data_IF_584369658534
#
_entry.id   IF_584369658534
#
_cell.length_a   1.000
_cell.length_b   1.000
_cell.length_c   1.000
_cell.angle_alpha   90.00
_cell.angle_beta   90.00
_cell.angle_gamma   90.00
#
_symmetry.space_group_name_H-M   'P 1'
#
loop_
_entity.id
_entity.type
_entity.pdbx_description
1 polymer ?
#
# COMPACT_ATOMS: atom_id res chain seq x y z
N UNK A 1 6.23 -9.80 -2.13
CA UNK A 1 5.60 -10.27 -3.44
C UNK A 1 4.81 -9.19 -3.86
N UNK A 2 4.57 -8.40 -2.94
CA UNK A 2 3.16 -7.58 -4.13
C UNK A 2 3.42 -6.60 -5.04
N UNK A 3 4.90 -6.05 -4.28
CA UNK A 3 5.67 -4.94 -5.18
C UNK A 3 6.08 -5.35 -6.70
N UNK A 4 6.06 -6.63 -6.80
CA UNK A 4 6.76 -6.93 -8.06
C UNK A 4 5.45 -6.66 -9.06
N UNK A 5 4.22 -6.85 -8.81
CA UNK A 5 3.08 -6.39 -9.69
C UNK A 5 2.72 -4.62 -9.72
N UNK A 6 2.55 -4.10 -8.47
CA UNK A 6 2.28 -3.10 -7.85
C UNK A 6 3.47 -1.90 -7.79
N UNK A 7 4.26 -1.84 -8.02
CA UNK A 7 5.67 -0.93 -7.83
C UNK A 7 5.47 0.21 -7.84
N UNK A 8 4.17 1.03 -7.98
CA UNK A 8 3.39 2.25 -7.73
C UNK A 8 3.87 2.49 -5.81
N UNK A 9 3.34 1.31 -5.05
CA UNK A 9 3.49 1.47 -3.98
C UNK A 9 4.99 1.65 -3.16
N UNK A 10 5.92 1.67 -4.11
CA UNK A 10 6.86 2.23 -3.60
C UNK A 10 7.80 3.37 -4.23
N UNK A 11 7.13 3.97 -4.85
CA UNK A 11 7.31 4.93 -5.43
C UNK A 11 6.49 6.61 -5.90
N UNK A 12 4.77 6.49 -4.91
CA UNK A 12 4.01 7.35 -5.20
C UNK A 12 2.72 7.01 -4.23
N UNK A 13 1.90 7.84 -4.62
CA UNK A 13 0.62 7.52 -4.15
C UNK A 13 -0.49 6.56 -4.36
N UNK A 14 -0.19 5.83 -5.64
CA UNK A 14 -0.98 4.56 -6.33
C UNK A 14 -0.18 3.40 -6.45
N UNK A 15 -0.26 2.98 -6.09
CA UNK A 15 0.42 1.54 -6.28
C UNK A 15 0.27 0.96 -7.36
N UNK A 16 -0.25 1.49 -8.09
CA UNK A 16 -0.64 1.39 -10.05
C UNK A 16 -0.93 -0.46 -10.22
N UNK A 17 -1.40 -0.91 -11.31
CA UNK A 17 -1.95 -2.22 -11.86
C UNK A 17 -1.01 -2.31 -12.80
N UNK A 18 -0.63 -3.52 -12.85
CA UNK A 18 0.69 -3.63 -13.86
C UNK A 18 0.09 -3.82 -15.55
N UNK A 19 1.18 -4.24 -16.12
CA UNK A 19 0.25 -4.06 -17.82
C UNK A 19 0.21 -5.71 -17.72
N UNK A 20 -0.16 -6.89 -19.04
CA UNK A 20 -0.84 -7.86 -19.14
C UNK A 20 0.29 -8.36 -19.22
N UNK A 21 1.46 -7.65 -19.48
CA UNK A 21 2.68 -8.06 -20.09
C UNK A 21 3.49 -8.90 -18.75
N UNK A 22 3.24 -7.95 -17.68
CA UNK A 22 3.42 -8.71 -16.51
C UNK A 22 3.27 -9.53 -15.66
N UNK A 23 1.93 -9.94 -15.51
CA UNK A 23 1.34 -11.34 -15.39
C UNK A 23 1.62 -12.09 -16.25
N UNK A 24 2.03 -12.44 -17.49
CA UNK A 24 2.45 -13.38 -18.27
C UNK A 24 4.04 -13.58 -18.09
N UNK A 25 4.66 -12.90 -17.38
CA UNK A 25 6.30 -13.21 -16.72
C UNK A 25 5.86 -14.75 -16.20
N UNK A 26 4.92 -14.93 -15.86
CA UNK A 26 4.73 -16.26 -15.00
C UNK A 26 3.63 -17.06 -15.00
N UNK A 27 2.10 -16.98 -15.74
CA UNK A 27 1.15 -16.73 -16.22
C UNK A 27 1.02 -17.33 -17.67
N UNK A 28 2.53 -17.51 -17.66
CA UNK A 28 2.71 -18.51 -19.45
C UNK A 28 3.34 -19.84 -19.08
N UNK A 29 3.31 -19.73 -18.04
CA UNK A 29 3.75 -21.51 -17.37
C UNK A 29 3.06 -22.15 -16.26
N UNK A 30 2.85 -20.98 -15.06
CA UNK A 30 1.95 -21.10 -14.20
C UNK A 30 0.47 -20.98 -14.33
N UNK A 31 -0.67 -22.26 -14.01
CA UNK A 31 -1.82 -22.01 -13.65
C UNK A 31 -2.67 -21.79 -15.34
N UNK A 32 -1.88 -22.55 -16.19
CA UNK A 32 -2.27 -21.93 -17.53
C UNK A 32 -3.74 -22.66 -17.76
N UNK A 33 -4.37 -23.66 -16.55
CA UNK A 33 -5.84 -23.89 -17.22
C UNK A 33 -6.79 -23.18 -16.65
N UNK A 34 -6.57 -22.36 -15.42
CA UNK A 34 -7.46 -21.57 -14.61
C UNK A 34 -8.17 -21.03 -15.38
N UNK A 35 -9.75 -20.59 -15.57
CA UNK A 35 -10.19 -19.50 -16.35
C UNK A 35 -9.77 -18.41 -16.28
N UNK A 36 -9.53 -17.95 -15.39
CA UNK A 36 -8.84 -16.46 -15.18
C UNK A 36 -7.77 -16.29 -15.51
N UNK A 37 -6.68 -17.32 -15.98
CA UNK A 37 -5.41 -16.74 -16.61
C UNK A 37 -5.73 -17.12 -17.84
N UNK A 38 -7.14 -17.39 -18.07
CA UNK A 38 -7.07 -17.87 -19.99
C UNK A 38 -7.86 -15.98 -20.40
N UNK A 39 -8.62 -15.70 -19.39
CA UNK A 39 -8.66 -14.51 -19.58
C UNK A 39 -7.66 -13.14 -19.74
N UNK A 40 -6.74 -13.40 -19.03
CA UNK A 40 -5.44 -12.31 -18.84
C UNK A 40 -4.53 -12.99 -20.36
N UNK A 41 -4.63 -14.04 -20.75
CA UNK A 41 -3.92 -14.32 -21.94
C UNK A 41 -4.83 -13.93 -23.03
N UNK A 42 -5.90 -14.07 -23.16
CA UNK A 42 -6.97 -13.43 -24.14
C UNK A 42 -6.28 -11.86 -24.15
N UNK A 43 -6.68 -11.42 -23.29
CA UNK A 43 -6.04 -9.78 -23.45
C UNK A 43 -4.41 -9.60 -23.66
N UNK A 44 -3.65 -10.68 -23.60
CA UNK A 44 -2.40 -10.48 -24.35
C UNK A 44 -2.39 -10.85 -25.59
N UNK A 45 -3.16 -11.72 -26.05
CA UNK A 45 -3.10 -12.09 -27.66
C UNK A 45 -3.73 -11.13 -28.36
N UNK A 46 -4.42 -10.52 -27.73
CA UNK A 46 -5.90 -9.71 -28.55
C UNK A 46 -5.10 -8.05 -28.20
N UNK A 47 -4.01 -8.05 -27.58
CA UNK A 47 -3.21 -6.58 -27.25
C UNK A 47 -4.98 -5.71 -26.38
N UNK A 48 -5.90 -6.38 -25.66
CA UNK A 48 -6.22 -5.65 -25.20
C UNK A 48 -6.49 -5.32 -23.72
N UNK A 49 -6.94 -4.24 -23.39
CA UNK A 49 -6.82 -3.93 -21.80
C UNK A 49 -7.98 -4.69 -20.70
N UNK A 50 -7.48 -4.97 -19.79
CA UNK A 50 -8.30 -6.32 -18.64
C UNK A 50 -8.91 -4.92 -18.17
N UNK A 51 -10.67 -4.70 -17.79
CA UNK A 51 -11.11 -3.76 -17.42
C UNK A 51 -11.49 -4.16 -15.98
N UNK A 52 -10.55 -3.73 -14.94
CA UNK A 52 -10.25 -3.99 -13.72
C UNK A 52 -11.57 -3.40 -13.01
N UNK A 53 -12.28 -4.13 -11.73
CA UNK A 53 -13.29 -3.77 -10.76
C UNK A 53 -12.25 -3.26 -9.92
N UNK A 54 -12.58 -1.66 -9.49
CA UNK A 54 -11.87 -1.16 -8.22
C UNK A 54 -12.66 -1.76 -7.19
N UNK A 55 -11.83 -2.16 -6.58
CA UNK A 55 -12.61 -2.78 -5.15
C UNK A 55 -12.09 -1.88 -4.06
N UNK A 56 -10.89 -2.04 -3.67
CA UNK A 56 -10.59 -0.41 -2.86
C UNK A 56 -10.80 1.02 -2.66
N UNK A 57 -11.59 1.72 -2.64
CA UNK A 57 -12.31 3.27 -3.17
C UNK A 57 -12.25 3.76 -1.39
N UNK A 58 -11.53 4.91 -1.96
CA UNK A 58 -11.79 5.83 -1.20
C UNK A 58 -12.33 7.11 -1.53
N UNK A 59 -13.07 8.49 -0.81
CA UNK A 59 -13.67 9.09 -1.43
C UNK A 59 -12.64 10.07 -2.15
N UNK A 60 -13.48 10.67 -3.01
CA UNK A 60 -12.04 11.68 -3.66
C UNK A 60 -11.42 12.90 -2.89
N UNK A 61 -12.05 13.22 -2.07
CA UNK A 61 -11.59 14.53 -1.26
C UNK A 61 -10.88 13.61 0.01
N UNK A 62 -9.95 12.34 0.06
CA UNK A 62 -9.50 11.55 0.97
C UNK A 62 -8.01 11.42 0.42
N UNK A 63 -7.44 12.04 0.44
CA UNK A 63 -6.06 11.85 -0.01
C UNK A 63 -4.88 10.11 0.53
N UNK A 64 -4.52 9.33 0.12
CA UNK A 64 -3.98 8.45 0.24
C UNK A 64 -2.47 8.28 -0.16
N UNK A 65 -1.70 8.26 0.79
CA UNK A 65 -0.11 7.87 0.00
C UNK A 65 0.43 6.21 -0.05
N UNK A 66 0.58 5.47 -0.55
CA UNK A 66 1.25 4.40 -0.49
C UNK A 66 2.42 4.03 0.19
N UNK A 67 3.25 5.28 -1.07
CA UNK A 67 4.43 5.25 -0.67
C UNK A 67 4.97 5.58 1.04
N UNK A 68 4.21 6.31 1.49
CA UNK A 68 4.40 7.25 2.85
C UNK A 68 4.09 6.04 3.78
N UNK A 69 3.02 5.43 3.62
CA UNK A 69 2.74 4.06 4.23
C UNK A 69 4.08 2.78 3.98
N UNK A 70 3.39 2.56 3.01
CA UNK A 70 4.54 1.57 2.93
C UNK A 70 5.93 1.69 3.24
N UNK A 71 6.80 2.47 2.42
CA UNK A 71 8.07 2.57 2.32
C UNK A 71 8.43 3.07 3.62
N UNK A 72 7.68 4.33 3.95
CA UNK A 72 8.89 5.09 4.90
C UNK A 72 7.94 4.67 6.28
N UNK A 73 6.94 4.21 6.61
CA UNK A 73 6.50 3.88 7.76
C UNK A 73 6.40 2.37 7.70
N UNK A 74 6.79 1.76 6.91
CA UNK A 74 6.63 0.71 6.93
C UNK A 74 5.85 -0.86 6.94
N UNK A 75 4.58 -0.23 7.06
CA UNK A 75 3.38 -0.97 7.35
C UNK A 75 3.41 -2.02 5.55
N UNK A 76 2.76 -2.81 6.38
CA UNK A 76 2.73 -4.33 5.77
C UNK A 76 1.48 -4.10 4.67
N UNK A 77 1.09 -4.63 3.16
CA UNK A 77 -0.04 -4.54 2.25
C UNK A 77 -1.29 -5.24 3.26
N UNK A 78 -1.17 -6.03 4.23
CA UNK A 78 -2.23 -6.92 4.41
C UNK A 78 -2.73 -6.21 5.49
N UNK A 79 -1.81 -5.57 6.08
CA UNK A 79 -2.93 -4.55 7.18
C UNK A 79 -4.32 -3.46 6.88
N UNK A 80 -4.20 -3.45 5.39
CA UNK A 80 -5.18 -2.58 4.90
C UNK A 80 -5.62 -3.32 3.89
N UNK A 81 -5.52 -4.20 3.31
CA UNK A 81 -5.96 -5.28 2.30
C UNK A 81 -6.49 -6.49 2.89
N UNK A 82 -6.12 -7.04 3.62
CA UNK A 82 -6.07 -7.97 4.43
C UNK A 82 -5.22 -9.42 3.80
N UNK A 83 -5.59 -10.63 4.05
CA UNK A 83 -4.72 -12.07 3.61
C UNK A 83 -5.09 -11.81 2.18
N UNK A 84 -4.83 -11.03 1.52
CA UNK A 84 -4.94 -10.85 -0.34
C UNK A 84 -5.15 -12.18 -0.78
N UNK A 85 -3.23 -12.59 -0.47
CA UNK A 85 -3.01 -13.88 -1.64
C UNK A 85 -4.07 -15.09 -0.61
N UNK A 86 -4.57 -14.87 -0.21
CA UNK A 86 -5.69 -16.40 0.36
C UNK A 86 -6.88 -15.90 -0.30
N UNK A 87 -7.29 -15.04 -0.90
CA UNK A 87 -8.83 -14.71 -1.06
C UNK A 87 -8.87 -15.39 -2.69
N UNK A 88 -10.34 -16.03 -2.94
CA UNK A 88 -10.39 -16.76 -3.70
C UNK A 88 -11.02 -15.58 -4.96
N UNK A 89 -11.90 -14.53 -4.32
CA UNK A 89 -12.38 -13.21 -4.57
C UNK A 89 -12.08 -11.93 -4.13
N UNK A 90 -11.12 -11.33 -4.42
CA UNK A 90 -11.02 -9.85 -3.74
C UNK A 90 -11.72 -9.15 -3.23
N UNK A 91 -11.83 -8.49 -1.88
CA UNK A 91 -13.27 -7.63 -1.62
C UNK A 91 -12.18 -6.94 -0.43
N UNK A 92 -12.98 -5.27 -0.32
CA UNK A 92 -12.39 -4.86 0.85
C UNK A 92 -12.57 -5.37 2.12
N UNK A 93 -11.10 -5.69 2.68
CA UNK A 93 -11.04 -6.33 3.92
C UNK A 93 -11.31 -5.05 5.20
N UNK A 94 -10.84 -4.20 5.06
CA UNK A 94 -10.74 -3.00 6.14
C UNK A 94 -11.46 -1.98 5.62
N UNK A 95 -11.84 -1.50 6.47
CA UNK A 95 -13.22 0.11 6.44
C UNK A 95 -12.78 0.82 5.78
N UNK A 96 -11.70 1.26 6.21
CA UNK A 96 -10.38 2.81 5.39
C UNK A 96 -11.82 3.91 5.54
N UNK A 97 -12.68 3.74 6.28
CA UNK A 97 -13.22 4.91 7.00
C UNK A 97 -12.65 6.04 7.42
N UNK A 98 -12.93 7.63 7.90
CA UNK A 98 -11.68 8.42 8.32
C UNK A 98 -11.40 7.72 9.87
N UNK A 99 -12.65 7.29 10.30
CA UNK A 99 -11.94 6.78 11.67
C UNK A 99 -11.14 5.90 11.71
N UNK A 100 -11.66 4.93 11.18
CA UNK A 100 -10.15 3.81 11.06
C UNK A 100 -8.91 4.13 10.84
N UNK A 101 -8.72 5.24 9.99
CA UNK A 101 -7.52 5.66 9.56
C UNK A 101 -6.54 6.62 10.51
N UNK A 102 -7.44 7.50 11.49
CA UNK A 102 -6.96 8.06 12.62
C UNK A 102 -6.76 7.33 13.90
N UNK A 103 -7.89 6.07 14.24
CA UNK A 103 -7.78 5.17 15.22
C UNK A 103 -6.31 4.87 14.91
N UNK A 104 -5.59 4.04 13.46
CA UNK A 104 -4.51 3.45 13.20
C UNK A 104 -3.34 4.67 13.50
N UNK A 105 -3.49 5.68 13.21
CA UNK A 105 -2.87 7.16 13.25
C UNK A 105 -2.26 6.57 14.62
N UNK A 106 -3.36 7.03 15.76
CA UNK A 106 -3.49 7.28 17.37
C UNK A 106 -1.94 6.17 17.81
N UNK A 107 -2.62 4.66 16.94
CA UNK A 107 -1.75 3.20 17.75
C UNK A 107 -0.76 3.30 16.87
N UNK A 108 -0.60 3.80 15.89
CA UNK A 108 0.82 3.08 14.90
C UNK A 108 2.24 3.95 15.48
N UNK A 109 3.00 3.38 16.10
CA UNK A 109 4.30 4.32 17.01
C UNK A 109 5.49 4.36 15.53
N UNK A 110 5.68 5.19 15.93
CA UNK A 110 6.87 6.32 14.26
C UNK A 110 8.06 5.36 14.66
N UNK A 111 8.11 5.03 12.75
CA UNK A 111 9.45 3.88 12.58
C UNK A 111 10.57 4.99 11.82
N UNK A 112 11.44 4.81 12.64
CA UNK A 112 12.38 6.04 12.82
C UNK A 112 13.57 4.91 11.59
N UNK A 113 13.45 3.93 11.16
CA UNK A 113 14.26 2.98 10.54
C UNK A 113 13.37 3.22 8.93
N UNK A 114 14.05 4.33 8.78
CA UNK A 114 13.91 4.96 6.74
C UNK A 114 14.25 6.06 6.69
N UNK A 115 14.83 5.76 5.41
CA UNK A 115 15.50 6.70 4.48
C UNK A 115 15.33 8.33 5.09
N UNK A 116 14.67 8.64 4.94
CA UNK A 116 13.85 10.47 5.42
C UNK A 116 14.53 10.66 7.04
N UNK A 117 13.82 10.06 7.87
CA UNK A 117 14.75 10.36 8.94
C UNK A 117 16.04 10.10 9.46
N UNK A 118 16.87 9.05 8.58
CA UNK A 118 18.14 9.23 8.20
C UNK A 118 18.78 10.43 7.27
N UNK A 119 18.11 11.08 6.45
CA UNK A 119 18.70 12.59 6.06
C UNK A 119 18.55 13.34 6.90
N UNK A 120 17.33 13.64 7.47
CA UNK A 120 16.86 14.81 8.26
C UNK A 120 17.42 14.85 9.90
N UNK A 121 17.65 13.67 10.68
CA UNK A 121 18.28 13.42 11.87
C UNK A 121 19.42 12.79 11.99
N UNK A 122 20.00 12.50 10.61
CA UNK A 122 21.12 11.34 10.58
C UNK A 122 21.40 10.00 11.26
N UNK A 123 21.88 9.37 11.92
CA UNK A 123 21.91 7.85 12.65
C UNK A 123 21.57 8.27 13.84
N UNK A 124 21.37 9.57 14.85
CA UNK A 124 21.61 9.74 16.17
C UNK A 124 20.44 8.72 16.98
N UNK A 125 21.27 8.00 17.47
CA UNK A 125 21.09 7.56 18.84
C UNK A 125 20.23 7.99 19.49
N UNK A 126 20.67 9.25 19.76
CA UNK A 126 19.68 10.06 21.10
C UNK A 126 18.51 10.55 20.70
N UNK A 127 18.40 11.04 19.32
CA UNK A 127 17.02 10.87 18.74
C UNK A 127 16.16 9.41 18.58
N UNK A 128 16.09 8.76 18.17
CA UNK A 128 15.98 7.39 18.48
C UNK A 128 15.28 6.93 19.91
N UNK A 129 16.40 7.25 20.77
CA UNK A 129 15.88 7.11 22.15
C UNK A 129 14.94 7.89 22.09
N UNK A 130 15.15 9.17 22.36
CA UNK A 130 13.76 10.31 22.70
C UNK A 130 12.46 9.74 22.16
N UNK A 131 12.25 9.40 21.12
CA UNK A 131 11.47 9.36 20.51
C UNK A 131 10.65 7.91 21.29
N UNK A 132 11.58 6.94 21.35
CA UNK A 132 11.15 5.46 22.12
C UNK A 132 10.53 5.83 23.57
N UNK A 133 11.32 6.64 23.85
CA UNK A 133 11.27 7.12 25.32
C UNK A 133 9.94 8.05 26.06
N UNK A 134 9.74 8.60 24.41
CA UNK A 134 7.87 9.08 24.50
C UNK A 134 6.77 8.26 24.23
N UNK A 135 7.31 7.08 23.33
CA UNK A 135 6.24 6.18 22.59
C UNK A 135 5.66 7.45 22.01
N UNK A 136 6.40 8.35 20.80
CA UNK A 136 5.42 8.56 20.24
C UNK A 136 4.95 7.58 18.65
N UNK A 137 3.49 7.86 18.56
CA UNK A 137 2.74 7.62 17.15
C UNK A 137 3.15 8.62 16.61
N UNK A 138 1.98 8.30 15.33
CA UNK A 138 1.98 8.71 13.64
C UNK A 138 1.17 10.19 14.54
N UNK A 139 -0.26 10.43 15.11
CA UNK A 139 -0.64 11.21 15.88
C UNK A 139 0.11 12.38 16.26
N UNK A 140 1.37 12.02 16.88
CA UNK A 140 1.80 13.49 17.72
C UNK A 140 2.92 14.02 16.54
N UNK A 141 3.22 13.13 15.03
CA UNK A 141 3.65 13.91 14.32
C UNK A 141 3.27 14.90 13.33
N UNK A 142 1.77 14.85 13.66
CA UNK A 142 0.38 15.25 12.58
C UNK A 142 -0.21 14.73 12.42
N UNK A 143 0.06 13.57 12.00
CA UNK A 143 -0.99 12.33 11.29
C UNK A 143 -2.40 12.79 11.55
N UNK A 144 -2.61 13.21 12.68
CA UNK A 144 -4.38 14.47 12.39
C UNK A 144 -4.61 15.59 12.01
N UNK A 145 -3.66 15.75 11.36
CA UNK A 145 -3.78 17.39 10.55
C UNK A 145 -4.92 16.98 9.77
N UNK A 146 -5.90 17.84 9.61
CA UNK A 146 -7.01 17.61 8.43
C UNK A 146 -5.99 17.95 7.14
N UNK A 147 -5.09 18.63 6.90
CA UNK A 147 -4.49 18.98 5.76
C UNK A 147 -3.72 18.14 5.15
N UNK A 148 -3.50 16.79 5.68
CA UNK A 148 -2.83 15.82 5.41
C UNK A 148 -3.53 14.51 5.11
N UNK A 149 -4.62 14.71 4.78
CA UNK A 149 -5.86 13.64 4.20
C UNK A 149 -6.60 14.37 3.17
N UNK A 150 -6.71 15.84 3.46
CA UNK A 150 -7.89 16.91 2.55
C UNK A 150 -7.37 17.82 2.27
N UNK A 151 -7.03 17.97 0.72
CA UNK A 151 -5.95 19.02 0.07
C UNK A 151 -6.96 19.10 -1.36
#
# INVERSE_FOLDING_TARGET
ACTYCHTGAERGKSATIPSVNVCMNCHNQIKKESPEIKKILTAYETNTPIEWVRIHNLPDFGYFNHYQHYKVAGIQCQKCHGPIEKMAEVYQHSQLTMGWCINCHRETKVNLDNGYYQQVHGNSEAFKQAVADKGLTIANLGGLDCAKCHY
#
